data_IF_288715433914
#
_entry.id   IF_288715433914
#
_cell.length_a   1.000
_cell.length_b   1.000
_cell.length_c   1.000
_cell.angle_alpha   90.00
_cell.angle_beta   90.00
_cell.angle_gamma   90.00
#
_symmetry.space_group_name_H-M   'P 1'
#
loop_
_entity.id
_entity.type
_entity.pdbx_description
1 polymer ?
#
# COMPACT_ATOMS: atom_id res chain seq x y z
N UNK A 1 -16.75 -15.49 -0.07
CA UNK A 1 -16.26 -16.86 0.00
C UNK A 1 -14.53 -16.98 0.11
N UNK A 2 -14.61 -17.19 1.48
CA UNK A 2 -12.86 -17.46 1.21
C UNK A 2 -12.63 -18.88 0.30
N UNK A 3 -11.76 -19.34 -0.61
CA UNK A 3 -11.41 -20.53 -1.16
C UNK A 3 -11.03 -21.37 0.01
N UNK A 4 -11.71 -22.67 0.15
CA UNK A 4 -11.52 -23.56 0.69
C UNK A 4 -9.79 -24.04 1.80
N UNK A 5 -9.00 -23.61 0.03
CA UNK A 5 -7.77 -23.75 0.16
C UNK A 5 -6.57 -22.36 0.84
N UNK A 6 -7.46 -21.77 0.76
CA UNK A 6 -6.92 -19.92 1.85
C UNK A 6 -7.34 -20.43 3.31
N UNK A 7 -8.50 -21.14 3.41
CA UNK A 7 -8.76 -21.56 5.19
C UNK A 7 -7.79 -22.59 5.51
N UNK A 8 -7.62 -23.85 4.65
CA UNK A 8 -6.49 -24.49 5.22
C UNK A 8 -5.15 -23.95 5.16
N UNK A 9 -4.77 -23.21 4.29
CA UNK A 9 -3.58 -22.22 4.24
C UNK A 9 -3.21 -21.45 5.90
N UNK A 10 -4.35 -20.46 6.06
CA UNK A 10 -4.48 -20.43 7.27
C UNK A 10 -4.17 -20.75 8.70
N UNK A 11 -4.93 -22.15 8.49
CA UNK A 11 -4.47 -22.96 9.81
C UNK A 11 -3.34 -23.71 9.69
N UNK A 12 -2.53 -23.79 8.78
CA UNK A 12 -1.30 -24.46 8.77
C UNK A 12 -0.20 -23.25 9.01
N UNK A 13 -0.40 -21.75 8.63
CA UNK A 13 0.38 -21.11 8.49
C UNK A 13 0.21 -20.33 10.54
N UNK A 14 -1.20 -20.94 11.33
CA UNK A 14 -1.00 -20.63 12.23
C UNK A 14 -0.53 -21.66 13.52
N UNK A 15 -0.21 -22.51 13.09
CA UNK A 15 0.31 -23.88 13.47
C UNK A 15 1.80 -23.47 13.52
N UNK A 16 2.38 -23.42 11.87
CA UNK A 16 4.09 -22.62 11.94
C UNK A 16 4.28 -21.74 12.95
N UNK A 17 3.65 -20.96 12.93
CA UNK A 17 4.22 -19.55 13.75
C UNK A 17 3.63 -19.62 14.87
N UNK A 18 2.76 -19.94 15.30
CA UNK A 18 2.45 -20.34 16.70
C UNK A 18 3.54 -19.86 17.80
N UNK A 19 4.51 -19.99 17.71
CA UNK A 19 5.58 -19.30 18.61
C UNK A 19 5.91 -17.75 18.83
N UNK A 20 5.71 -17.27 17.57
CA UNK A 20 6.00 -15.69 16.86
C UNK A 20 4.78 -14.91 17.59
N UNK A 21 3.53 -15.62 16.95
CA UNK A 21 2.14 -15.34 17.52
C UNK A 21 2.12 -14.32 19.17
N UNK A 22 2.72 -15.87 19.71
CA UNK A 22 2.59 -15.75 21.34
C UNK A 22 3.45 -14.77 21.57
N UNK A 23 5.12 -14.44 21.19
CA UNK A 23 5.86 -13.22 21.34
C UNK A 23 5.03 -11.73 21.06
N UNK A 24 4.62 -11.93 19.98
CA UNK A 24 3.62 -10.37 19.83
C UNK A 24 2.74 -9.96 20.28
N UNK A 25 1.71 -10.73 20.68
CA UNK A 25 1.32 -11.10 21.72
C UNK A 25 1.33 -10.89 23.14
N UNK A 26 2.77 -10.81 23.64
CA UNK A 26 3.21 -10.60 24.73
C UNK A 26 3.98 -8.74 24.36
N UNK A 27 4.18 -8.64 23.66
CA UNK A 27 5.10 -7.66 22.80
C UNK A 27 3.76 -6.36 22.82
N UNK A 28 2.34 -6.77 22.09
CA UNK A 28 0.89 -6.17 22.31
C UNK A 28 0.26 -5.69 23.94
N UNK A 29 0.67 -6.99 24.96
CA UNK A 29 0.19 -6.59 26.03
C UNK A 29 1.22 -5.30 26.53
N UNK A 30 1.77 -4.29 26.18
CA UNK A 30 2.67 -3.71 26.78
C UNK A 30 2.46 -2.12 25.84
N UNK A 31 1.31 -2.32 24.86
CA UNK A 31 1.29 -1.38 24.00
C UNK A 31 0.33 -0.72 23.85
N UNK A 32 0.30 0.93 24.30
CA UNK A 32 -1.06 1.69 24.63
C UNK A 32 -2.37 1.35 23.60
N UNK A 33 -1.68 2.24 22.07
CA UNK A 33 -2.46 2.09 21.35
C UNK A 33 -3.11 1.13 20.19
N UNK A 34 -2.53 0.34 20.64
CA UNK A 34 -2.63 -1.33 19.51
C UNK A 34 -4.14 -2.18 20.16
N UNK A 35 -4.95 -2.18 19.69
CA UNK A 35 -6.19 -3.37 20.40
C UNK A 35 -5.62 -4.42 20.94
N UNK A 36 -5.78 -5.09 22.05
CA UNK A 36 -5.55 -6.13 23.09
C UNK A 36 -6.52 -7.31 22.59
N UNK A 37 -7.92 -7.11 21.73
CA UNK A 37 -8.83 -7.62 21.47
C UNK A 37 -7.92 -8.04 19.84
N UNK A 38 -6.95 -8.10 19.18
CA UNK A 38 -6.31 -9.00 17.83
C UNK A 38 -6.31 -9.98 18.21
N UNK A 39 -6.81 -10.50 16.70
CA UNK A 39 -6.97 -11.86 16.75
C UNK A 39 -5.34 -12.59 15.90
N UNK A 40 -5.26 -14.22 16.48
CA UNK A 40 -4.07 -15.05 15.53
C UNK A 40 -4.33 -14.35 14.32
N UNK A 41 -5.04 -14.23 13.62
CA UNK A 41 -5.61 -14.24 11.88
C UNK A 41 -4.74 -13.02 11.68
N UNK A 42 -5.12 -12.05 12.47
CA UNK A 42 -4.76 -10.57 12.06
C UNK A 42 -2.89 -10.28 12.64
N UNK A 43 -2.53 -11.25 13.49
CA UNK A 43 -1.23 -11.12 13.93
C UNK A 43 -0.45 -11.78 12.89
N UNK A 44 -0.99 -12.62 12.16
CA UNK A 44 -0.68 -13.84 10.92
C UNK A 44 -0.56 -12.71 9.79
N UNK A 45 -1.48 -12.08 9.78
CA UNK A 45 -1.40 -11.47 8.48
C UNK A 45 -0.17 -10.24 8.38
N UNK A 46 -0.02 -9.70 9.44
CA UNK A 46 1.26 -8.63 9.73
C UNK A 46 2.20 -9.18 9.86
N UNK A 47 2.59 -10.49 9.94
CA UNK A 47 4.09 -11.35 10.13
C UNK A 47 4.46 -11.87 8.37
N UNK A 48 2.85 -12.14 8.26
CA UNK A 48 3.08 -12.67 6.63
C UNK A 48 3.51 -11.42 5.67
N UNK A 49 2.64 -10.42 6.04
CA UNK A 49 3.16 -9.18 5.24
C UNK A 49 4.78 -8.44 5.10
N UNK A 50 5.36 -8.92 6.53
CA UNK A 50 6.92 -8.62 7.25
C UNK A 50 7.71 -10.08 6.44
N UNK A 51 7.44 -10.79 5.94
CA UNK A 51 8.58 -12.33 5.72
C UNK A 51 8.56 -12.72 7.35
N UNK A 52 7.54 -12.96 7.90
CA UNK A 52 7.30 -13.60 9.42
C UNK A 52 8.80 -12.80 10.24
N UNK A 53 9.44 -11.53 10.12
CA UNK A 53 10.37 -11.13 10.73
C UNK A 53 9.52 -10.61 11.91
N UNK A 54 9.80 -10.41 13.20
CA UNK A 54 9.30 -10.09 14.35
C UNK A 54 9.38 -8.61 14.28
N UNK A 55 10.90 -7.97 14.15
CA UNK A 55 10.85 -6.82 14.48
C UNK A 55 10.15 -5.59 13.63
N UNK A 56 10.18 -6.16 11.81
CA UNK A 56 9.72 -5.39 11.25
C UNK A 56 7.94 -5.60 11.35
N UNK A 57 7.10 -6.43 11.47
CA UNK A 57 5.77 -6.66 12.07
C UNK A 57 5.63 -5.90 12.91
N UNK A 58 6.49 -5.46 14.52
CA UNK A 58 6.34 -4.84 15.35
C UNK A 58 6.15 -3.47 15.28
N UNK A 59 7.46 -2.92 14.39
CA UNK A 59 7.22 -1.31 13.09
C UNK A 59 6.32 -1.47 12.81
N UNK A 60 5.71 -2.36 11.70
CA UNK A 60 4.20 -2.32 10.84
C UNK A 60 3.39 -2.18 11.39
N UNK A 61 2.54 -2.89 12.54
CA UNK A 61 1.32 -2.88 13.89
C UNK A 61 1.87 -1.36 14.73
N UNK A 62 3.36 -0.87 14.97
CA UNK A 62 3.16 0.48 15.50
C UNK A 62 2.57 1.34 14.71
N UNK A 63 3.03 1.44 13.66
CA UNK A 63 2.48 2.69 12.29
C UNK A 63 1.32 2.52 12.09
N UNK A 64 1.01 1.21 11.86
CA UNK A 64 -0.64 0.65 11.34
C UNK A 64 -1.88 1.33 12.49
N UNK A 65 -1.62 1.05 13.75
CA UNK A 65 -2.62 1.25 14.49
C UNK A 65 -2.11 2.96 14.80
N UNK A 66 -1.34 3.36 14.70
CA UNK A 66 -1.20 4.78 15.19
C UNK A 66 -1.67 5.83 14.47
N UNK A 67 -1.16 5.49 13.02
CA UNK A 67 -1.92 6.10 11.76
C UNK A 67 -3.24 5.93 11.48
N UNK A 68 -4.27 5.45 11.99
CA UNK A 68 -5.09 4.60 11.79
C UNK A 68 -5.97 5.95 13.05
N UNK A 69 -5.51 5.59 14.25
CA UNK A 69 -5.86 5.97 15.13
C UNK A 69 -5.79 7.61 15.12
N UNK A 70 -4.83 8.38 14.39
CA UNK A 70 -4.36 9.87 14.64
C UNK A 70 -4.65 10.65 12.88
N UNK A 71 -4.88 9.77 11.50
CA UNK A 71 -4.95 10.06 10.27
C UNK A 71 -6.23 10.11 10.09
N UNK A 72 -7.01 11.53 10.64
CA UNK A 72 -8.71 10.97 10.55
C UNK A 72 -9.06 11.22 8.85
N UNK A 73 -8.44 11.92 8.15
CA UNK A 73 -8.27 12.17 7.08
C UNK A 73 -8.98 10.94 5.77
N UNK A 74 -8.20 9.35 6.67
CA UNK A 74 -8.02 8.39 5.76
C UNK A 74 -9.22 7.57 6.64
N UNK A 75 -9.37 7.84 7.90
CA UNK A 75 -9.50 6.63 8.70
C UNK A 75 -10.64 6.78 9.61
N UNK A 76 -11.59 8.18 9.58
CA UNK A 76 -12.67 8.65 10.57
C UNK A 76 -13.62 8.76 9.24
N UNK A 77 -15.28 8.75 9.37
CA UNK A 77 -16.35 8.71 8.74
C UNK A 77 -15.84 7.82 7.42
N UNK A 78 -16.15 6.67 7.59
CA UNK A 78 -14.97 5.47 6.34
C UNK A 78 -16.97 5.18 6.34
N UNK A 79 -18.05 5.61 6.19
CA UNK A 79 -19.48 5.17 5.26
C UNK A 79 -20.00 5.96 4.06
N UNK A 80 -20.43 4.96 2.96
CA UNK A 80 -20.74 5.91 1.81
C UNK A 80 -22.12 6.91 1.76
N UNK A 81 -22.63 6.58 2.64
CA UNK A 81 -24.15 7.25 2.74
C UNK A 81 -23.53 8.74 3.46
N UNK A 82 -22.68 8.62 3.91
CA UNK A 82 -21.98 9.96 4.85
C UNK A 82 -21.29 11.23 3.75
N UNK A 83 -21.12 12.36 4.69
CA UNK A 83 -20.21 13.01 4.13
C UNK A 83 -19.67 13.62 2.59
N UNK A 84 -18.59 13.34 2.12
CA UNK A 84 -17.86 13.04 1.38
C UNK A 84 -17.79 11.92 0.37
N UNK A 85 -17.86 10.92 0.77
CA UNK A 85 -17.90 9.78 0.42
C UNK A 85 -19.31 9.04 -0.23
N UNK A 86 -20.05 9.65 -0.06
CA UNK A 86 -21.14 9.99 -0.96
C UNK A 86 -20.79 10.40 -2.33
N UNK A 87 -19.81 11.24 -2.69
CA UNK A 87 -20.22 11.60 -4.05
C UNK A 87 -18.57 11.28 -4.75
N UNK A 88 -17.24 10.70 -4.05
CA UNK A 88 -16.33 10.16 -4.45
C UNK A 88 -16.65 8.87 -5.07
N UNK A 89 -17.22 8.09 -4.91
CA UNK A 89 -18.10 7.05 -5.40
C UNK A 89 -18.35 7.22 -6.97
N UNK A 90 -18.75 8.77 -7.34
CA UNK A 90 -18.88 9.48 -8.71
C UNK A 90 -18.08 9.68 -9.13
N UNK A 91 -16.92 9.68 -8.81
CA UNK A 91 -15.63 10.66 -8.89
C UNK A 91 -14.33 9.57 -9.33
N UNK A 92 -14.27 8.62 -8.45
CA UNK A 92 -13.24 7.60 -8.58
C UNK A 92 -13.61 6.64 -8.21
N UNK A 93 -13.32 4.83 -8.77
CA UNK A 93 -13.61 3.82 -8.93
C UNK A 93 -12.13 3.25 -8.48
N UNK A 94 -12.63 1.86 -7.80
CA UNK A 94 -11.71 1.18 -7.54
C UNK A 94 -12.33 -0.32 -7.57
N UNK A 95 -11.53 -1.50 -7.75
CA UNK A 95 -12.05 -2.89 -7.74
C UNK A 95 -10.72 -3.72 -7.70
N UNK A 96 -10.97 -4.91 -6.84
CA UNK A 96 -9.90 -6.04 -7.13
C UNK A 96 -10.69 -6.40 -8.38
N UNK A 97 -10.11 -7.36 -8.86
CA UNK A 97 -9.89 -8.67 -9.89
C UNK A 97 -10.26 -9.59 -9.10
N UNK A 98 -11.16 -10.56 -9.81
CA UNK A 98 -11.62 -11.68 -9.26
C UNK A 98 -10.42 -12.79 -8.80
N UNK A 99 -9.72 -13.00 -9.88
CA UNK A 99 -8.66 -13.95 -10.56
C UNK A 99 -7.30 -13.16 -9.64
N UNK A 100 -5.94 -13.96 -9.59
CA UNK A 100 -4.96 -13.78 -9.39
C UNK A 100 -3.89 -13.87 -10.17
N UNK A 101 -3.05 -13.09 -10.13
CA UNK A 101 -1.84 -13.62 -11.41
C UNK A 101 -0.53 -14.80 -11.21
N UNK A 102 -0.23 -15.50 -12.08
CA UNK A 102 0.08 -17.17 -12.04
C UNK A 102 0.80 -16.82 -10.82
N UNK A 103 1.72 -15.68 -10.18
CA UNK A 103 2.15 -15.73 -9.08
C UNK A 103 1.32 -15.37 -7.61
N UNK A 104 -0.01 -15.53 -7.65
CA UNK A 104 -0.96 -15.52 -7.10
C UNK A 104 -1.14 -14.04 -6.26
N UNK A 105 -0.82 -12.48 -7.17
CA UNK A 105 -0.79 -11.75 -6.61
C UNK A 105 -1.99 -11.07 -7.06
N UNK A 106 -3.07 -10.18 -6.04
CA UNK A 106 -4.21 -9.66 -6.63
C UNK A 106 -3.62 -8.68 -7.33
N UNK A 107 -5.06 -8.18 -8.02
CA UNK A 107 -4.54 -6.90 -8.70
C UNK A 107 -5.77 -5.72 -8.39
N UNK A 108 -5.68 -4.89 -7.93
CA UNK A 108 -6.84 -3.57 -7.84
C UNK A 108 -6.56 -2.74 -8.57
N UNK A 109 -7.87 -2.34 -9.59
CA UNK A 109 -7.84 -1.43 -10.42
C UNK A 109 -8.44 0.13 -9.98
N UNK A 110 -7.76 0.86 -10.13
CA UNK A 110 -8.52 2.46 -9.89
C UNK A 110 -8.44 3.39 -10.74
N UNK A 111 -9.61 3.67 -11.19
CA UNK A 111 -9.28 4.90 -12.26
C UNK A 111 -10.44 6.47 -11.62
N UNK A 112 -10.27 7.31 -12.77
CA UNK A 112 -11.30 8.33 -12.68
C UNK A 112 -12.57 8.08 -13.44
N UNK A 113 -13.65 8.24 -12.42
CA UNK A 113 -14.78 7.87 -13.47
C UNK A 113 -15.25 9.47 -14.17
N UNK A 114 -15.05 10.37 -13.66
CA UNK A 114 -15.21 12.11 -14.28
C UNK A 114 -14.03 12.64 -14.45
N UNK A 115 -13.87 13.33 -15.73
CA UNK A 115 -12.32 14.12 -15.52
C UNK A 115 -12.53 15.33 -15.38
N UNK A 116 -13.86 15.95 -14.79
CA UNK A 116 -14.25 17.44 -14.05
C UNK A 116 -12.93 17.11 -12.43
N UNK A 117 -12.32 17.69 -12.41
CA UNK A 117 -11.04 18.32 -11.56
C UNK A 117 -11.70 18.99 -10.35
N UNK A 118 -13.08 19.60 -10.02
CA UNK A 118 -13.49 20.19 -9.56
C UNK A 118 -14.08 19.50 -8.38
N UNK A 119 -14.62 18.16 -8.67
CA UNK A 119 -15.37 16.73 -7.50
C UNK A 119 -14.03 15.93 -6.84
N UNK A 120 -12.74 16.25 -7.58
CA UNK A 120 -11.60 15.36 -7.23
C UNK A 120 -11.39 15.34 -5.82
N UNK A 121 -11.62 15.30 -4.41
CA UNK A 121 -11.22 15.43 -3.00
C UNK A 121 -10.20 14.30 -2.79
N UNK A 122 -8.80 14.83 -2.53
CA UNK A 122 -7.81 13.36 -2.71
C UNK A 122 -7.93 12.69 -1.70
N UNK A 123 -7.74 13.50 -0.28
CA UNK A 123 -8.55 12.48 0.69
C UNK A 123 -9.38 11.45 1.01
N UNK A 124 -10.91 12.12 0.01
CA UNK A 124 -11.85 10.84 -0.22
C UNK A 124 -11.42 9.84 -0.70
N UNK A 125 -10.47 10.20 -1.50
CA UNK A 125 -10.41 8.96 -2.97
C UNK A 125 -9.53 8.28 -2.05
N UNK A 126 -8.30 8.20 -1.43
CA UNK A 126 -7.73 7.66 -0.45
C UNK A 126 -8.44 7.40 0.17
N UNK A 127 -9.47 7.28 1.26
CA UNK A 127 -10.15 7.49 1.93
C UNK A 127 -11.03 5.89 1.29
N UNK A 128 -11.48 6.38 0.14
CA UNK A 128 -12.27 4.75 -0.67
C UNK A 128 -11.21 4.02 -0.88
N UNK A 129 -10.30 4.45 -1.73
CA UNK A 129 -9.17 3.44 -1.70
C UNK A 129 -8.83 2.20 -0.07
N UNK A 130 -8.81 2.98 0.78
CA UNK A 130 -8.52 1.96 2.04
C UNK A 130 -9.45 1.01 2.43
N UNK A 131 -10.72 1.57 2.38
CA UNK A 131 -11.82 0.63 2.47
C UNK A 131 -11.78 -0.52 1.92
N UNK A 132 -11.71 -0.37 0.42
CA UNK A 132 -11.40 -1.15 -0.68
C UNK A 132 -10.54 -2.75 -0.02
N UNK A 133 -8.89 -1.81 0.57
CA UNK A 133 -7.83 -2.36 0.61
C UNK A 133 -8.29 -3.50 2.02
N UNK A 134 -9.01 -2.49 3.11
CA UNK A 134 -9.71 -2.99 4.83
C UNK A 134 -10.29 -4.21 4.13
N UNK A 135 -11.24 -4.33 3.21
CA UNK A 135 -12.32 -4.86 2.90
C UNK A 135 -11.80 -6.19 2.39
N UNK A 136 -10.73 -6.32 1.21
CA UNK A 136 -10.18 -6.89 0.69
C UNK A 136 -9.21 -7.79 1.58
N UNK A 137 -8.35 -7.20 2.34
CA UNK A 137 -7.34 -8.31 3.44
C UNK A 137 -8.14 -8.68 4.50
N UNK A 138 -9.45 -8.96 4.71
CA UNK A 138 -10.47 -9.22 5.80
C UNK A 138 -10.83 -10.33 5.16
N UNK A 139 -10.91 -10.80 4.10
CA UNK A 139 -11.16 -11.86 3.07
C UNK A 139 -9.92 -12.59 2.87
N UNK A 140 -9.08 -12.01 2.23
CA UNK A 140 -7.80 -12.38 1.77
C UNK A 140 -6.18 -11.95 2.62
N UNK A 141 -6.64 -12.55 4.04
CA UNK A 141 -5.48 -11.86 5.08
C UNK A 141 -3.67 -12.34 4.92
N UNK A 142 -4.26 -13.61 4.34
CA UNK A 142 -2.43 -14.17 3.49
C UNK A 142 -2.50 -13.97 2.03
N UNK A 143 -2.73 -12.68 1.76
CA UNK A 143 -2.49 -12.51 0.11
C UNK A 143 -0.86 -12.19 -0.13
N UNK A 144 -0.19 -12.77 -1.15
CA UNK A 144 1.18 -13.00 -1.72
C UNK A 144 1.54 -12.20 -2.23
N UNK A 145 0.90 -11.05 -2.66
CA UNK A 145 1.07 -9.57 -2.95
C UNK A 145 0.06 -8.70 -3.90
N UNK A 146 -0.24 -7.75 -3.53
CA UNK A 146 -0.65 -6.82 -4.65
C UNK A 146 0.05 -5.96 -5.56
N UNK A 147 -0.80 -5.83 -6.74
CA UNK A 147 -0.53 -5.08 -8.05
C UNK A 147 -1.75 -3.96 -7.90
N UNK A 148 -0.92 -2.71 -7.77
CA UNK A 148 -1.87 -1.70 -8.01
C UNK A 148 -1.64 -1.08 -9.88
N UNK A 149 -3.20 -1.26 -10.23
CA UNK A 149 -3.41 -0.53 -11.47
C UNK A 149 -3.68 0.66 -11.39
N UNK A 150 -3.02 1.85 -11.63
CA UNK A 150 -3.79 3.03 -12.36
C UNK A 150 -4.00 2.99 -13.24
N UNK A 151 -5.69 4.23 -13.80
CA UNK A 151 -5.87 4.19 -14.95
C UNK A 151 -6.07 5.91 -15.22
N UNK A 152 -4.86 6.51 -16.31
CA UNK A 152 -4.80 7.61 -16.18
C UNK A 152 -5.54 8.62 -17.40
N UNK A 153 -5.95 7.21 -18.17
CA UNK A 153 -7.55 8.06 -18.68
C UNK A 153 -8.25 9.28 -17.68
N UNK A 154 -8.86 10.43 -18.32
CA UNK A 154 -9.15 11.66 -17.93
C UNK A 154 -8.51 12.58 -16.76
N UNK A 155 -7.26 12.28 -16.98
CA UNK A 155 -6.07 12.76 -15.78
C UNK A 155 -5.71 13.94 -16.54
N UNK A 156 -5.87 15.22 -15.68
CA UNK A 156 -5.30 16.43 -16.53
C UNK A 156 -4.68 17.37 -15.78
N UNK A 157 -4.21 18.66 -16.17
CA UNK A 157 -3.57 19.41 -15.91
C UNK A 157 -4.08 19.96 -14.24
N UNK A 158 -5.51 20.48 -14.60
CA UNK A 158 -6.40 20.76 -13.83
C UNK A 158 -6.43 19.32 -12.48
N UNK A 159 -6.04 18.59 -12.28
CA UNK A 159 -6.17 18.17 -11.42
C UNK A 159 -4.82 17.88 -10.73
N UNK A 160 -3.66 18.22 -10.91
CA UNK A 160 -2.64 18.61 -10.38
C UNK A 160 -2.99 19.97 -8.78
N UNK A 161 -3.78 20.71 -9.20
CA UNK A 161 -4.52 21.54 -8.19
C UNK A 161 -5.37 21.41 -7.38
N UNK A 162 -5.88 19.97 -7.22
CA UNK A 162 -6.36 19.06 -5.97
C UNK A 162 -5.40 18.38 -5.44
N UNK A 163 -4.21 17.91 -5.70
CA UNK A 163 -3.06 17.54 -4.83
C UNK A 163 -2.46 18.43 -3.47
N UNK A 164 -2.97 17.77 -2.54
CA UNK A 164 -2.29 18.05 -1.43
C UNK A 164 -1.23 17.24 -1.00
N UNK A 165 -0.07 17.86 -0.76
CA UNK A 165 1.26 16.93 -0.68
C UNK A 165 1.29 16.86 0.61
N UNK A 166 0.69 17.23 1.84
CA UNK A 166 0.10 16.91 3.62
C UNK A 166 -0.44 15.41 2.99
N UNK A 167 -1.13 15.20 2.06
CA UNK A 167 -2.18 14.09 2.31
C UNK A 167 -1.15 13.21 1.41
N UNK A 168 -0.77 13.72 0.34
CA UNK A 168 0.47 12.33 -0.25
C UNK A 168 1.32 11.92 0.39
N UNK A 169 1.98 12.71 1.45
CA UNK A 169 3.08 12.21 2.24
C UNK A 169 2.20 11.27 3.29
N UNK A 170 1.10 11.32 3.90
CA UNK A 170 0.97 10.50 4.92
C UNK A 170 0.18 9.57 3.81
N UNK A 171 0.18 9.04 2.83
CA UNK A 171 -0.58 8.19 1.83
C UNK A 171 0.78 7.14 1.96
N UNK A 172 1.51 8.02 1.20
CA UNK A 172 2.66 7.28 1.25
C UNK A 172 3.76 6.77 2.27
N UNK A 173 3.82 7.15 3.25
CA UNK A 173 4.47 6.40 4.92
C UNK A 173 3.08 5.53 5.13
N UNK A 174 1.66 5.44 5.16
CA UNK A 174 0.80 4.12 5.22
C UNK A 174 0.64 3.17 4.40
N UNK A 175 1.20 3.34 3.35
CA UNK A 175 1.17 2.22 1.73
C UNK A 175 3.30 1.61 2.12
N UNK A 176 3.88 2.93 2.51
CA UNK A 176 5.20 1.83 2.51
C UNK A 176 5.43 0.90 4.07
N UNK A 177 4.94 1.44 5.16
CA UNK A 177 4.99 1.05 6.40
C UNK A 177 4.43 0.62 7.38
N UNK A 178 2.76 0.91 6.95
CA UNK A 178 2.04 0.42 7.71
C UNK A 178 0.98 -0.64 6.87
N UNK A 179 0.74 -1.28 5.88
CA UNK A 179 -0.24 -1.64 5.47
C UNK A 179 0.08 -3.20 5.39
N UNK A 180 -0.74 -4.19 5.61
CA UNK A 180 0.14 -5.03 6.03
C UNK A 180 -0.43 -5.83 4.34
N UNK A 181 0.24 -5.37 3.80
CA UNK A 181 0.69 -6.45 2.35
C UNK A 181 1.85 -5.99 1.95
N UNK A 182 2.22 -6.94 0.92
CA UNK A 182 3.50 -6.97 0.17
C UNK A 182 3.25 -6.35 -1.21
N UNK A 183 3.26 -4.67 -1.17
CA UNK A 183 3.39 -3.99 -2.89
C UNK A 183 4.47 -4.83 -3.44
N UNK A 184 3.86 -5.28 -4.89
CA UNK A 184 4.93 -5.77 -6.08
C UNK A 184 4.67 -5.31 -6.62
N UNK A 185 3.88 -4.88 -7.76
CA UNK A 185 3.77 -3.45 -8.86
C UNK A 185 3.00 -2.58 -8.85
N UNK A 186 3.21 -1.08 -9.04
CA UNK A 186 2.20 -0.42 -9.82
C UNK A 186 2.70 0.19 -11.43
N UNK A 187 1.28 -0.19 -11.35
CA UNK A 187 1.33 -0.60 -13.18
C UNK A 187 -0.08 1.06 -13.07
N UNK A 188 0.68 2.14 -14.16
CA UNK A 188 0.12 2.92 -14.81
C UNK A 188 0.17 3.49 -16.14
N UNK A 189 -1.30 3.14 -16.46
CA UNK A 189 -1.88 2.65 -17.57
C UNK A 189 -2.39 3.87 -18.70
N UNK A 190 -2.45 4.29 -19.94
CA UNK A 190 -3.55 5.27 -20.21
C UNK A 190 -2.39 6.64 -20.05
N UNK A 191 -0.74 6.61 -19.84
CA UNK A 191 -0.33 7.94 -19.67
C UNK A 191 0.07 8.69 -20.17
N UNK A 192 -0.64 10.27 -19.64
CA UNK A 192 -0.08 10.94 -20.53
C UNK A 192 0.65 12.08 -20.05
N UNK A 193 1.43 13.45 -20.76
CA UNK A 193 1.98 14.23 -20.06
C UNK A 193 2.30 14.57 -18.84
N UNK A 194 0.78 15.02 -18.08
CA UNK A 194 0.90 15.20 -16.89
C UNK A 194 1.47 14.25 -15.73
N UNK A 195 1.56 13.24 -15.80
CA UNK A 195 2.57 12.20 -15.14
C UNK A 195 3.75 12.79 -14.78
N UNK A 196 4.82 13.20 -15.35
CA UNK A 196 5.88 13.77 -15.19
C UNK A 196 6.29 14.62 -14.28
N UNK A 197 4.53 15.34 -14.24
CA UNK A 197 4.23 16.49 -12.81
C UNK A 197 3.81 15.84 -11.67
N UNK A 198 2.99 14.69 -11.85
CA UNK A 198 2.16 13.66 -10.81
C UNK A 198 3.70 12.90 -10.41
N UNK A 199 5.06 12.61 -11.00
CA UNK A 199 6.04 12.01 -10.31
C UNK A 199 6.62 12.66 -9.45
N UNK A 200 6.90 14.10 -10.27
CA UNK A 200 7.93 14.88 -9.59
C UNK A 200 7.02 15.64 -8.14
N UNK A 201 5.87 15.58 -8.17
CA UNK A 201 5.21 15.96 -6.63
C UNK A 201 5.28 14.52 -5.88
N UNK A 202 4.94 13.47 -6.45
CA UNK A 202 5.44 11.94 -5.11
C UNK A 202 6.61 11.37 -5.11
N UNK A 203 7.59 11.39 -5.85
CA UNK A 203 8.84 11.10 -5.33
C UNK A 203 9.86 11.26 -4.70
N UNK A 204 9.95 12.34 -3.88
CA UNK A 204 10.10 13.00 -2.56
C UNK A 204 9.85 12.72 -1.25
N UNK A 205 9.01 11.93 -1.13
CA UNK A 205 8.05 11.08 -0.47
C UNK A 205 8.34 9.80 -0.49
N UNK A 206 7.68 9.09 -1.65
CA UNK A 206 9.01 7.65 -1.84
C UNK A 206 10.25 7.12 -1.34
N UNK A 207 10.01 6.14 -0.83
CA UNK A 207 11.58 5.26 -0.65
C UNK A 207 12.01 4.84 -2.11
N UNK A 208 13.35 5.28 -2.21
CA UNK A 208 14.21 4.98 -3.97
C UNK A 208 14.17 3.48 -3.94
N UNK A 209 14.15 2.20 -3.30
CA UNK A 209 13.85 1.21 -3.76
C UNK A 209 12.47 0.93 -4.30
N UNK A 210 11.33 1.86 -4.11
CA UNK A 210 10.17 1.97 -4.10
C UNK A 210 9.91 2.50 -6.20
N UNK A 211 10.92 3.03 -6.30
CA UNK A 211 10.80 3.65 -7.49
C UNK A 211 10.65 1.97 -8.96
N UNK A 212 11.56 1.29 -8.23
CA UNK A 212 11.53 0.41 -9.45
C UNK A 212 9.88 -0.58 -9.39
N UNK A 213 9.39 -0.27 -8.78
CA UNK A 213 8.02 -1.05 -8.49
C UNK A 213 7.12 -0.43 -9.76
N UNK A 214 7.18 1.01 -10.18
CA UNK A 214 6.29 1.82 -11.01
C UNK A 214 7.22 1.56 -12.12
N UNK A 215 5.78 0.68 -13.36
CA UNK A 215 5.82 0.64 -14.84
C UNK A 215 5.10 1.58 -15.27
N UNK A 216 4.96 1.90 -16.51
CA UNK A 216 3.87 3.18 -17.02
C UNK A 216 4.16 2.57 -18.07
N UNK A 217 2.78 2.98 -19.09
CA UNK A 217 2.47 1.99 -20.23
C UNK A 217 1.69 3.40 -21.10
N UNK A 218 1.68 3.90 -22.27
CA UNK A 218 1.15 4.92 -22.53
C UNK A 218 -0.17 3.78 -23.69
N UNK A 219 -0.91 5.20 -23.69
CA UNK A 219 -2.25 4.56 -24.62
C UNK A 219 -2.17 3.61 -25.40
N UNK A 220 -2.69 2.35 -25.46
CA UNK A 220 -2.35 1.39 -26.32
C UNK A 220 -1.52 0.27 -26.41
N UNK A 221 -0.42 0.78 -25.60
CA UNK A 221 0.97 0.04 -25.24
C UNK A 221 0.67 -0.96 -24.09
N UNK A 222 -0.18 -1.85 -24.15
CA UNK A 222 -0.87 -2.97 -23.05
C UNK A 222 0.45 -4.27 -23.53
N UNK A 223 1.53 -4.47 -24.49
CA UNK A 223 1.83 -6.10 -24.54
C UNK A 223 2.82 -6.14 -23.65
N UNK A 224 3.91 -5.22 -22.75
CA UNK A 224 4.23 -5.91 -21.37
C UNK A 224 3.38 -6.36 -20.49
N UNK A 225 1.84 -5.49 -20.60
CA UNK A 225 1.55 -6.24 -19.41
C UNK A 225 0.82 -7.33 -19.47
N UNK A 226 0.15 -7.89 -20.81
CA UNK A 226 -0.15 -8.97 -20.76
C UNK A 226 1.57 -10.09 -20.88
N UNK A 227 2.66 -10.16 -20.76
CA UNK A 227 3.65 -10.93 -20.41
C UNK A 227 3.40 -11.21 -18.41
N UNK A 228 2.88 -10.32 -18.24
CA UNK A 228 2.94 -10.53 -16.40
C UNK A 228 1.34 -10.81 -15.61
N UNK A 229 0.39 -10.00 -16.59
CA UNK A 229 -1.17 -10.17 -15.80
C UNK A 229 -1.63 -11.07 -17.02
N UNK A 230 -2.05 -11.90 -17.18
CA UNK A 230 -2.43 -12.49 -18.82
C UNK A 230 -4.07 -11.76 -18.72
N UNK A 231 -4.13 -11.76 -20.11
CA UNK A 231 -5.07 -10.94 -20.71
C UNK A 231 -6.69 -11.68 -20.17
N UNK A 232 -6.85 -13.00 -19.88
CA UNK A 232 -8.41 -13.44 -19.12
C UNK A 232 -8.66 -12.98 -18.08
N UNK A 233 -7.24 -12.03 -17.03
CA UNK A 233 -8.29 -11.41 -16.18
C UNK A 233 -8.44 -10.22 -15.99
N UNK A 234 -8.53 -9.57 -17.22
CA UNK A 234 -8.59 -8.24 -17.20
C UNK A 234 -10.23 -7.83 -17.46
N UNK A 235 -10.42 -7.21 -16.61
CA UNK A 235 -11.74 -6.63 -17.36
C UNK A 235 -11.70 -6.47 -19.28
N UNK A 236 -13.08 -6.43 -19.71
CA UNK A 236 -13.72 -5.96 -20.63
C UNK A 236 -13.40 -4.76 -21.25
N UNK A 237 -12.97 -3.77 -20.88
CA UNK A 237 -12.76 -2.61 -20.37
C UNK A 237 -11.19 -2.22 -21.18
N UNK A 238 -10.33 -2.97 -20.51
CA UNK A 238 -9.04 -3.62 -21.31
C UNK A 238 -8.54 -4.87 -21.78
N UNK A 239 -9.58 -4.64 -22.88
CA UNK A 239 -9.33 -5.97 -23.47
C UNK A 239 -9.18 -7.11 -23.02
N UNK A 240 -9.96 -7.14 -22.05
CA UNK A 240 -10.07 -8.77 -21.02
C UNK A 240 -10.95 -9.67 -21.24
N UNK A 241 -11.10 -10.92 -20.48
CA UNK A 241 -12.01 -11.66 -20.68
C UNK A 241 -13.65 -11.70 -19.08
N UNK A 242 -12.99 -10.97 -18.55
CA UNK A 242 -13.59 -10.47 -17.32
C UNK A 242 -15.07 -9.62 -17.21
N UNK A 243 -15.97 -9.36 -16.25
CA UNK A 243 -16.35 -8.53 -16.52
C UNK A 243 -16.33 -7.35 -16.26
N UNK A 244 -17.01 -6.02 -16.64
CA UNK A 244 -16.72 -5.08 -17.32
C UNK A 244 -16.25 -4.27 -16.04
N UNK A 245 -14.88 -3.03 -15.58
CA UNK A 245 -15.19 -2.74 -14.73
C UNK A 245 -16.12 -2.07 -13.78
N UNK A 246 -17.08 -1.81 -14.77
CA UNK A 246 -18.03 -0.75 -14.09
C UNK A 246 -18.95 -1.97 -13.21
N UNK A 247 -19.23 -3.40 -13.50
CA UNK A 247 -19.50 -4.13 -13.08
C UNK A 247 -19.08 -4.67 -12.20
N UNK A 248 -17.35 -5.17 -11.89
CA UNK A 248 -16.93 -5.60 -10.45
C UNK A 248 -16.55 -4.38 -9.57
N UNK A 249 -16.69 -3.02 -10.18
CA UNK A 249 -16.65 -1.50 -8.77
C UNK A 249 -17.76 -1.73 -8.37
N UNK A 250 -18.94 -1.68 -8.92
CA UNK A 250 -20.40 -2.03 -8.21
C UNK A 250 -20.46 -3.55 -7.19
N UNK A 251 -19.96 -4.68 -7.99
CA UNK A 251 -20.05 -5.70 -6.55
C UNK A 251 -19.25 -5.09 -6.01
N UNK A 252 -17.64 -4.64 -5.65
CA UNK A 252 -16.55 -4.29 -4.80
C UNK A 252 -17.43 -2.97 -3.75
N UNK A 253 -18.01 -2.33 -4.56
CA UNK A 253 -18.49 -1.20 -3.57
C UNK A 253 -19.57 -1.71 -2.77
N UNK A 254 -20.66 -2.93 -2.96
CA UNK A 254 -21.61 -3.76 -2.27
C UNK A 254 -21.24 -4.34 -1.00
N UNK A 255 -19.77 -5.00 -1.26
CA UNK A 255 -18.94 -6.09 -0.64
C UNK A 255 -18.42 -4.91 0.84
N UNK A 256 -18.06 -3.52 -0.06
CA UNK A 256 -17.37 -2.71 1.19
C UNK A 256 -18.45 -1.88 1.91
N UNK A 257 -19.79 -1.94 1.56
CA UNK A 257 -20.88 -1.22 2.48
C UNK A 257 -21.55 -2.35 3.43
N UNK A 258 -21.15 -4.01 2.90
CA UNK A 258 -21.29 -4.87 4.02
C UNK A 258 -20.27 -4.77 5.14
N UNK A 259 -19.20 -3.93 5.32
CA UNK A 259 -18.06 -3.96 6.24
C UNK A 259 -18.37 -2.43 6.61
N UNK A 260 -19.27 -1.58 6.49
CA UNK A 260 -19.75 -0.21 7.47
C UNK A 260 -19.54 -0.44 8.49
N UNK A 261 -20.31 -1.05 9.07
CA UNK A 261 -20.08 -1.55 11.12
C UNK A 261 -18.86 -1.79 11.48
N UNK A 262 -17.95 -2.55 10.47
CA UNK A 262 -16.69 -2.79 11.22
C UNK A 262 -15.42 -1.10 11.15
N UNK A 263 -15.91 -0.95 9.84
CA UNK A 263 -15.05 0.80 10.37
C UNK A 263 -15.32 1.49 11.36
N UNK A 264 -16.74 1.65 11.36
CA UNK A 264 -17.37 2.43 12.60
C UNK A 264 -16.94 2.23 13.98
N UNK A 265 -16.87 0.33 14.33
CA UNK A 265 -16.01 0.15 15.32
C UNK A 265 -14.86 -0.09 15.66
N UNK A 266 -13.82 -0.13 14.39
CA UNK A 266 -12.47 0.01 14.46
C UNK A 266 -12.09 1.69 14.85
N UNK A 267 -12.76 2.99 14.29
CA UNK A 267 -13.04 4.00 14.60
C UNK A 267 -13.31 4.22 16.21
N UNK A 268 -14.13 3.62 16.58
CA UNK A 268 -14.63 4.02 18.12
C UNK A 268 -13.59 3.42 18.96
N UNK A 269 -12.97 2.13 18.86
CA UNK A 269 -11.97 1.54 19.34
C UNK A 269 -10.65 2.39 19.09
N UNK A 270 -10.05 2.75 18.11
CA UNK A 270 -9.16 3.24 18.23
C UNK A 270 -8.85 4.94 18.36
N UNK A 271 -10.16 5.72 18.34
CA UNK A 271 -10.45 7.04 18.89
C UNK A 271 -10.43 6.74 20.28
N UNK A 272 -10.29 5.73 21.26
CA UNK A 272 -10.54 5.57 23.01
C UNK A 272 -9.28 5.18 22.80
N UNK A 273 -8.46 4.40 22.04
CA UNK A 273 -7.49 3.95 22.33
C UNK A 273 -6.10 5.17 22.14
N UNK A 274 -6.16 6.08 20.93
CA UNK A 274 -5.94 7.46 21.33
C UNK A 274 -5.86 8.41 22.30
N UNK A 275 -7.31 8.33 22.75
CA UNK A 275 -7.24 9.51 23.73
C UNK A 275 -6.47 8.87 25.42
N UNK A 276 -6.81 7.66 25.60
CA UNK A 276 -5.62 7.09 26.39
C UNK A 276 -4.03 7.39 25.96
N UNK A 277 -4.11 7.04 25.19
CA UNK A 277 -1.94 7.41 25.09
C UNK A 277 -1.94 9.00 25.08
N UNK A 278 -2.71 9.56 24.50
CA UNK A 278 -2.48 10.89 24.88
C UNK A 278 -2.14 11.63 26.41
N UNK A 279 -3.02 11.19 27.54
CA UNK A 279 -3.28 11.22 28.70
C UNK A 279 -1.95 10.50 29.17
N UNK A 280 -1.30 9.80 28.59
CA UNK A 280 0.28 9.62 29.22
C UNK A 280 1.40 10.84 28.56
N UNK A 281 0.74 11.22 28.16
CA UNK A 281 2.31 12.42 27.69
C UNK A 281 3.13 12.32 27.36
N UNK A 282 3.14 10.96 26.28
CA UNK A 282 3.41 10.77 24.50
C UNK A 282 2.56 11.68 23.48
N UNK A 283 3.55 12.63 23.03
CA UNK A 283 3.16 13.70 22.46
C UNK A 283 3.44 12.75 20.88
N UNK A 284 1.92 13.10 20.10
CA UNK A 284 2.29 12.21 18.54
C UNK A 284 3.07 12.87 17.22
N UNK A 285 3.12 14.52 17.70
CA UNK A 285 3.96 15.13 16.60
C UNK A 285 5.58 14.66 16.98
N UNK A 286 6.24 13.66 18.02
CA UNK A 286 6.93 13.18 18.89
C UNK A 286 7.44 11.90 17.77
N UNK A 287 6.41 11.07 17.62
CA UNK A 287 6.08 9.88 16.37
C UNK A 287 6.30 10.19 15.15
N UNK A 288 6.03 11.26 14.31
CA UNK A 288 5.95 11.70 13.22
C UNK A 288 7.52 12.06 12.68
N UNK A 289 7.76 13.21 13.98
CA UNK A 289 9.19 13.93 13.73
C UNK A 289 10.24 12.70 13.97
N UNK A 290 9.96 11.17 15.02
CA UNK A 290 11.14 10.17 15.57
C UNK A 290 11.00 9.42 13.61
N UNK A 291 9.90 9.09 13.14
CA UNK A 291 9.85 8.56 11.93
C UNK A 291 10.35 9.11 10.91
N UNK A 292 10.38 10.55 10.65
CA UNK A 292 11.63 11.18 9.88
C UNK A 292 12.38 11.44 10.19
N UNK A 293 13.11 11.52 11.44
CA UNK A 293 14.87 10.96 11.88
C UNK A 293 15.29 10.06 11.71
N UNK A 294 14.65 8.90 12.13
CA UNK A 294 14.78 7.33 11.50
C UNK A 294 14.84 7.31 9.68
N UNK A 295 14.46 7.67 8.86
CA UNK A 295 13.99 7.91 7.20
C UNK A 295 15.41 8.60 6.86
N UNK A 296 15.35 9.69 7.71
CA UNK A 296 16.42 10.34 7.58
C UNK A 296 17.89 9.97 8.10
N UNK A 297 17.90 8.73 8.38
CA UNK A 297 19.37 7.79 9.40
C UNK A 297 19.65 6.55 7.92
N UNK A 298 18.14 6.49 7.90
CA UNK A 298 18.35 5.25 6.72
C UNK A 298 18.96 5.81 5.51
N UNK A 299 18.42 6.70 4.55
CA UNK A 299 18.96 7.31 3.60
C UNK A 299 20.23 8.08 3.92
N UNK A 300 20.51 8.28 4.75
CA UNK A 300 22.21 8.44 4.90
C UNK A 300 22.63 6.89 5.32
N UNK A 301 22.35 6.48 5.91
CA UNK A 301 22.78 4.76 5.64
C UNK A 301 23.04 4.46 4.29
N UNK A 302 22.27 4.50 3.42
CA UNK A 302 21.83 3.87 2.12
C UNK A 302 23.16 4.70 1.41
N UNK A 303 23.51 6.07 1.54
CA UNK A 303 24.08 7.02 0.78
C UNK A 303 25.90 6.72 1.25
N UNK A 304 26.00 6.12 2.55
CA UNK A 304 26.81 5.31 2.96
C UNK A 304 27.47 4.48 2.14
N UNK A 305 26.11 3.54 2.07
CA UNK A 305 26.75 1.96 1.28
C UNK A 305 26.72 2.56 -0.03
N UNK A 306 26.04 3.19 -0.75
CA UNK A 306 26.45 3.68 -2.42
C UNK A 306 27.61 4.71 -2.47
N UNK A 307 28.44 5.01 -1.89
CA UNK A 307 29.30 5.57 -1.66
C UNK A 307 30.50 4.82 -1.51
N UNK A 308 30.45 3.72 -0.51
CA UNK A 308 31.48 2.18 0.00
C UNK A 308 31.66 1.81 -1.40
N UNK A 309 30.53 1.21 -1.70
CA UNK A 309 29.94 0.40 -3.53
C UNK A 309 30.92 1.12 -4.38
N UNK A 310 30.88 2.31 -4.55
CA UNK A 310 31.55 3.00 -5.49
C UNK A 310 33.04 3.04 -5.41
N UNK A 311 33.50 3.38 -4.23
CA UNK A 311 34.37 3.56 -4.12
C UNK A 311 35.38 1.74 -3.90
N UNK A 312 34.66 1.00 -3.65
CA UNK A 312 35.42 -0.46 -3.91
C UNK A 312 35.39 -0.84 -5.35
N UNK A 313 34.50 -0.12 -6.32
CA UNK A 313 34.28 -0.30 -7.69
C UNK A 313 35.62 0.24 -8.65
N UNK A 314 35.96 1.40 -8.04
CA UNK A 314 36.96 2.29 -8.65
C UNK A 314 38.36 1.50 -8.13
N UNK A 315 38.63 0.85 -6.90
CA UNK A 315 39.71 0.82 -6.22
C UNK A 315 39.56 -0.77 -6.67
N UNK A 316 38.78 -1.62 -7.24
CA UNK A 316 38.94 -2.31 -7.49
C UNK A 316 39.47 -2.53 -9.37
N UNK A 317 39.00 -1.36 -9.75
CA UNK A 317 39.15 -0.57 -11.16
C UNK A 317 41.02 -0.51 -11.17
N UNK A 318 41.66 -0.34 -10.41
CA UNK A 318 42.57 0.24 -10.22
C UNK A 318 43.66 -1.05 -9.93
N UNK A 319 43.21 -1.56 -9.47
CA UNK A 319 43.58 -3.16 -9.00
C UNK A 319 44.03 -4.05 -10.14
N UNK A 320 42.98 -4.05 -11.02
CA UNK A 320 42.99 -4.65 -12.69
C UNK A 320 44.54 -3.85 -13.59
N UNK A 321 44.49 -2.65 -13.60
CA UNK A 321 45.19 -2.27 -14.10
C UNK A 321 46.70 -2.52 -14.78
N UNK A 322 47.14 -2.79 -12.52
CA UNK A 322 48.66 -3.01 -12.60
C UNK A 322 48.65 -4.60 -13.24
N UNK A 323 47.77 -5.22 -13.53
CA UNK A 323 48.38 -6.92 -14.07
C UNK A 323 47.94 -7.30 -15.49
N UNK A 324 47.88 -6.20 -16.52
CA UNK A 324 48.34 -6.64 -17.76
C UNK A 324 49.50 -5.77 -18.14
N UNK A 325 50.19 -5.23 -17.82
CA UNK A 325 51.67 -4.94 -18.10
C UNK A 325 52.90 -6.09 -18.42
N UNK A 326 52.54 -7.32 -17.69
CA UNK A 326 53.70 -8.17 -17.30
C UNK A 326 53.79 -9.25 -17.64
N UNK A 327 52.67 -10.02 -19.42
CA UNK A 327 53.21 -10.98 -19.97
C UNK A 327 52.45 -10.24 -21.57
N UNK A 328 54.08 -10.33 -22.28
CA UNK A 328 53.61 -9.59 -23.45
C UNK A 328 55.29 -9.49 -24.01
N UNK A 329 56.11 -10.33 -24.44
CA UNK A 329 57.17 -10.29 -24.87
C UNK A 329 57.02 -10.14 -26.46
#
# INVERSE_FOLDING_TARGET
MTDIKDQQLMEDMLKEHKEDIVLLKQWISHQQNIPKTITDEEILMFLHSNYYNLKNTEKTMSTYYTMRGTVADFFTDRNFNTGTMKQVQDVVKFCFLPNRTPKGWAILIGKLNTPDSSQLHLDSAIKLLFMHLDTFLQVNPLVSGVVFMFDMQGVTMSHLTRINLSVVRKYMTYVEEAIPFRLKEIRIINVNNVITHIMNMIKPFMNKNHLQFIKMHAPGDLAEMYEKIPRELLPKDYDGEEASFGTLNKLAVNHVNENIGRFEDEEKLLAQLNKNFKKSNVTIEGSFRKLDIDRERERKRDAVSEKLEAYIESSLFDSYHFSFLSFGK
#
